data_IF_118818276927
#
_entry.id   IF_118818276927
#
_cell.length_a   1.000
_cell.length_b   1.000
_cell.length_c   1.000
_cell.angle_alpha   90.00
_cell.angle_beta   90.00
_cell.angle_gamma   90.00
#
_symmetry.space_group_name_H-M   'P 1'
#
loop_
_entity.id
_entity.type
_entity.pdbx_description
1 polymer ?
#
# COMPACT_ATOMS: atom_id res chain seq x y z
N UNK A 1 -16.92 29.95 -6.07
CA UNK A 1 -16.14 28.77 -5.71
C UNK A 1 -15.71 28.47 -6.14
N UNK A 2 -14.28 28.39 -6.73
CA UNK A 2 -13.29 27.47 -8.05
C UNK A 2 -14.24 26.54 -8.66
N UNK A 3 -14.53 26.00 -9.22
CA UNK A 3 -14.95 24.71 -10.22
C UNK A 3 -14.12 23.34 -9.53
N UNK A 4 -14.52 22.50 -9.21
CA UNK A 4 -13.59 21.16 -8.45
C UNK A 4 -13.40 21.11 -9.93
N UNK A 5 -12.22 20.54 -10.23
CA UNK A 5 -11.31 19.46 -10.93
C UNK A 5 -10.42 18.95 -10.88
N UNK A 6 -11.05 17.49 -10.62
CA UNK A 6 -10.02 16.14 -10.58
C UNK A 6 -8.72 16.13 -10.88
N UNK A 7 -7.92 15.62 -9.94
CA UNK A 7 -6.40 15.96 -10.09
C UNK A 7 -6.19 14.32 -11.67
N UNK A 8 -5.41 14.82 -12.73
CA UNK A 8 -5.32 14.00 -13.65
C UNK A 8 -4.39 12.20 -13.07
N UNK A 9 -4.62 11.19 -13.07
CA UNK A 9 -4.08 10.12 -12.47
C UNK A 9 -3.29 9.95 -13.45
N UNK A 10 -1.90 9.72 -12.83
CA UNK A 10 -0.66 9.06 -14.00
C UNK A 10 -0.52 8.28 -14.17
N UNK A 11 -0.62 7.19 -12.79
CA UNK A 11 0.21 5.92 -13.04
C UNK A 11 -1.53 4.87 -12.06
N UNK A 12 -1.57 3.95 -12.59
CA UNK A 12 -2.34 2.79 -11.49
C UNK A 12 -1.35 2.25 -10.59
N UNK A 13 -1.75 2.49 -9.36
CA UNK A 13 -1.00 1.67 -8.45
C UNK A 13 -1.74 0.43 -7.73
N UNK A 14 -0.93 -0.73 -7.18
CA UNK A 14 -1.51 -1.88 -6.71
C UNK A 14 -1.69 -1.86 -5.53
N UNK A 15 -2.44 -2.70 -4.49
CA UNK A 15 -1.81 -2.36 -2.93
C UNK A 15 0.10 -3.09 -2.71
N UNK A 16 0.37 -4.08 -3.41
CA UNK A 16 2.07 -4.31 -3.42
C UNK A 16 2.70 -2.95 -4.06
N UNK A 17 2.32 -2.09 -4.78
CA UNK A 17 3.25 -0.87 -5.42
C UNK A 17 3.24 0.11 -3.91
N UNK A 18 1.86 0.38 -3.52
CA UNK A 18 1.32 0.91 -2.67
C UNK A 18 2.54 0.67 -1.03
N UNK A 19 2.92 -0.35 -0.28
CA UNK A 19 3.84 -0.93 -0.14
C UNK A 19 4.75 -0.48 0.00
N UNK A 20 5.35 -0.56 -1.27
CA UNK A 20 7.05 -0.76 -2.06
C UNK A 20 7.13 0.70 -1.50
N UNK A 21 6.13 1.98 -2.33
CA UNK A 21 6.78 3.18 -2.76
C UNK A 21 6.56 3.29 -0.76
N UNK A 22 5.83 3.21 0.18
CA UNK A 22 5.54 4.10 1.47
C UNK A 22 6.98 3.91 2.15
N UNK A 23 7.24 2.20 1.96
CA UNK A 23 8.45 1.31 2.52
C UNK A 23 9.84 2.26 1.93
N UNK A 24 10.07 2.77 0.88
CA UNK A 24 11.02 3.55 0.01
C UNK A 24 10.83 4.87 0.20
N UNK A 25 10.32 5.66 0.21
CA UNK A 25 9.54 6.84 1.08
C UNK A 25 9.94 6.98 2.25
N UNK A 26 10.60 6.05 2.87
CA UNK A 26 10.77 5.77 4.66
C UNK A 26 12.69 5.28 4.71
N UNK A 27 12.74 4.89 3.32
CA UNK A 27 14.01 4.59 3.30
C UNK A 27 14.48 3.49 3.77
N UNK A 28 13.71 2.54 3.90
CA UNK A 28 13.61 0.98 4.73
C UNK A 28 13.82 0.20 3.80
N UNK A 29 14.79 -0.88 4.00
CA UNK A 29 14.61 -2.01 3.26
C UNK A 29 13.68 -3.13 3.57
N UNK A 30 13.35 -4.34 2.84
CA UNK A 30 12.96 -5.25 3.03
C UNK A 30 12.95 -6.37 4.81
N UNK A 31 14.18 -6.06 4.49
CA UNK A 31 14.43 -6.47 6.11
C UNK A 31 14.37 -6.18 7.07
N UNK A 32 14.44 -4.48 7.47
CA UNK A 32 14.00 -3.53 8.14
C UNK A 32 12.61 -3.79 8.15
N UNK A 33 11.63 -3.48 7.24
CA UNK A 33 10.32 -3.75 7.57
C UNK A 33 10.06 -4.99 7.95
N UNK A 34 10.90 -6.23 7.59
CA UNK A 34 10.20 -7.76 8.27
C UNK A 34 10.61 -7.72 9.54
N UNK A 35 11.53 -6.74 10.03
CA UNK A 35 12.30 -6.64 11.72
C UNK A 35 11.02 -5.90 12.18
N UNK A 36 10.66 -4.61 11.65
CA UNK A 36 9.76 -3.51 12.40
C UNK A 36 8.22 -4.62 12.48
N UNK A 37 7.87 -5.09 11.27
CA UNK A 37 6.34 -6.18 11.28
C UNK A 37 6.19 -7.42 11.92
N UNK A 38 7.05 -7.87 12.09
CA UNK A 38 7.90 -9.60 12.12
C UNK A 38 6.94 -10.69 11.09
N UNK A 39 7.20 -9.66 9.77
CA UNK A 39 6.46 -10.44 8.64
C UNK A 39 7.64 -11.16 7.82
N UNK A 40 8.21 -12.31 7.44
CA UNK A 40 9.19 -12.57 6.96
C UNK A 40 9.45 -11.75 5.25
N UNK A 41 10.59 -11.17 5.18
CA UNK A 41 10.88 -10.77 4.46
C UNK A 41 10.36 -11.49 2.78
N UNK A 42 11.01 -12.46 2.41
CA UNK A 42 10.36 -13.52 1.62
C UNK A 42 8.74 -12.75 1.10
N UNK A 43 7.60 -12.90 2.70
CA UNK A 43 6.28 -12.42 2.34
C UNK A 43 6.08 -10.89 1.95
N UNK A 44 7.05 -10.19 2.68
CA UNK A 44 6.89 -8.58 1.90
C UNK A 44 7.23 -8.19 0.57
N UNK A 45 8.46 -9.17 -0.14
CA UNK A 45 9.29 -8.89 -1.24
C UNK A 45 7.69 -10.04 -2.61
N UNK A 46 7.05 -10.48 -1.65
CA UNK A 46 5.97 -10.81 -2.51
C UNK A 46 4.46 -10.27 -2.67
N UNK A 47 4.01 -9.83 -1.52
CA UNK A 47 3.34 -8.67 -1.56
C UNK A 47 3.79 -7.31 -2.28
N UNK A 48 4.80 -6.93 -2.43
CA UNK A 48 5.23 -5.90 -3.05
C UNK A 48 5.41 -6.19 -4.64
N UNK A 49 5.64 -7.96 -4.57
CA UNK A 49 5.12 -7.40 -6.07
C UNK A 49 3.78 -8.11 -7.17
N UNK A 50 3.01 -8.17 -5.49
CA UNK A 50 1.09 -8.51 -6.09
C UNK A 50 1.25 -10.26 -6.32
N UNK A 51 2.51 -10.55 -5.78
CA UNK A 51 2.26 -12.09 -5.42
C UNK A 51 1.49 -13.32 -4.76
N UNK A 52 0.98 -12.28 -3.59
CA UNK A 52 0.41 -12.77 -2.35
C UNK A 52 -0.52 -11.54 -1.68
N UNK A 53 -2.21 -11.76 -2.02
CA UNK A 53 -2.97 -10.86 -1.66
C UNK A 53 -2.64 -9.95 -0.44
N UNK A 54 -2.58 -8.60 0.22
CA UNK A 54 -2.60 -8.01 1.21
C UNK A 54 -3.81 -8.39 2.06
N UNK A 55 -4.52 -8.89 2.69
CA UNK A 55 -5.28 -8.42 3.97
C UNK A 55 -5.47 -8.34 4.76
N UNK A 56 -6.46 -7.77 5.15
CA UNK A 56 -6.98 -6.70 6.16
C UNK A 56 -5.69 -6.69 7.33
N UNK A 57 -5.54 -7.88 8.06
CA UNK A 57 -4.95 -8.01 8.98
C UNK A 57 -3.14 -7.59 8.83
N UNK A 58 -2.25 -7.92 7.56
CA UNK A 58 -1.58 -7.77 7.25
C UNK A 58 -1.14 -5.90 6.64
N UNK A 59 -2.02 -6.13 6.45
CA UNK A 59 -2.27 -4.56 6.00
C UNK A 59 -2.63 -3.70 7.18
N UNK A 60 -3.20 -3.44 8.39
CA UNK A 60 -3.22 -3.18 10.10
C UNK A 60 -1.41 -3.23 10.10
N UNK A 61 -0.44 -3.90 10.54
CA UNK A 61 0.25 -4.32 10.48
C UNK A 61 1.39 -3.36 10.25
N UNK A 62 1.45 -3.55 8.72
CA UNK A 62 2.53 -2.45 7.89
C UNK A 62 2.06 -1.64 8.06
N UNK A 63 0.84 -1.39 8.01
CA UNK A 63 0.56 0.54 7.76
C UNK A 63 1.00 0.75 9.27
N UNK A 64 1.04 0.43 10.39
CA UNK A 64 1.03 0.54 11.75
C UNK A 64 2.92 0.73 12.09
N UNK A 65 3.65 0.01 11.21
CA UNK A 65 5.06 -0.03 10.81
C UNK A 65 5.64 1.32 9.92
N UNK A 66 4.64 1.46 8.96
CA UNK A 66 4.89 2.66 7.81
C UNK A 66 4.00 3.94 8.44
N UNK A 67 3.51 3.51 9.72
CA UNK A 67 2.93 4.79 9.88
C UNK A 67 1.45 5.93 9.37
N UNK A 68 1.06 5.03 8.49
CA UNK A 68 -0.05 5.42 7.38
C UNK A 68 -1.54 4.86 7.92
N UNK A 69 -2.57 4.97 7.48
CA UNK A 69 -3.90 4.56 7.76
C UNK A 69 -3.86 3.48 6.64
N UNK A 70 -4.75 2.20 7.30
CA UNK A 70 -4.20 0.70 6.08
C UNK A 70 -5.05 1.09 4.94
N UNK A 71 -6.15 1.51 4.87
CA UNK A 71 -6.60 2.14 3.54
C UNK A 71 -5.89 2.66 2.58
N UNK A 72 -4.87 3.58 3.13
CA UNK A 72 -3.90 3.75 1.88
C UNK A 72 -2.97 2.51 1.15
N UNK A 73 -2.71 1.79 1.78
CA UNK A 73 -2.01 0.45 1.33
C UNK A 73 -3.17 -1.00 0.30
N UNK A 74 -4.47 -0.24 0.53
CA UNK A 74 -5.13 -2.08 0.39
C UNK A 74 -6.06 -0.83 -0.26
N UNK A 75 -6.29 0.53 -0.47
CA UNK A 75 -7.09 0.96 -1.86
C UNK A 75 -6.54 1.92 -2.37
N UNK A 76 -5.56 1.92 -3.26
CA UNK A 76 -4.88 2.82 -4.11
C UNK A 76 -5.52 3.08 -5.00
N UNK A 77 -6.56 4.42 -5.36
CA UNK A 77 -7.07 5.04 -6.26
C UNK A 77 -8.28 4.83 -6.51
N UNK A 78 -8.70 3.94 -4.44
CA UNK A 78 -10.08 4.27 -4.42
C UNK A 78 -10.66 5.61 -4.89
N UNK A 79 -12.41 5.09 -5.79
CA UNK A 79 -13.13 5.82 -6.61
C UNK A 79 -14.96 5.48 -6.35
N UNK A 80 -15.31 6.27 -5.22
CA UNK A 80 -16.48 5.90 -4.98
C UNK A 80 -17.83 5.77 -5.86
N UNK A 81 -17.17 6.22 -7.24
CA UNK A 81 -18.60 6.27 -7.83
C UNK A 81 -18.09 5.12 -9.13
N UNK A 82 -16.92 4.91 -9.28
CA UNK A 82 -16.28 3.29 -9.46
C UNK A 82 -17.05 2.56 -8.84
N UNK A 83 -17.19 0.91 -9.10
CA UNK A 83 -17.59 0.11 -7.81
C UNK A 83 -16.18 -0.97 -8.65
N UNK A 84 -15.37 -0.30 -8.14
CA UNK A 84 -14.03 -1.21 -7.98
C UNK A 84 -14.36 -2.46 -6.97
N UNK A 85 -14.67 -3.69 -7.17
CA UNK A 85 -15.09 -5.01 -6.17
C UNK A 85 -13.42 -5.12 -6.62
N UNK A 86 -12.58 -5.94 -5.41
CA UNK A 86 -10.87 -6.32 -5.80
C UNK A 86 -10.61 -7.54 -7.22
#
# INVERSE_FOLDING_TARGET
MSEYRKAKKRVNVTPGESVKILRELQELSQNELAELTSIPQSTISAIERDRVNLGVERAKVLARALRCHPAVLVFPGWDVASESAA
#
